data_IF_029914135330
#
_entry.id   IF_029914135330
#
_cell.length_a   1.000
_cell.length_b   1.000
_cell.length_c   1.000
_cell.angle_alpha   90.00
_cell.angle_beta   90.00
_cell.angle_gamma   90.00
#
_symmetry.space_group_name_H-M   'P 1'
#
loop_
_entity.id
_entity.type
_entity.pdbx_description
1 polymer ?
#
# COMPACT_ATOMS: atom_id res chain seq x y z
N UNK A 1 -4.58 -8.58 10.51
CA UNK A 1 -4.98 -7.71 11.69
C UNK A 1 -5.60 -6.18 10.48
N UNK A 2 -6.29 -5.74 11.17
CA UNK A 2 -7.00 -5.05 10.31
C UNK A 2 -6.27 -3.70 10.51
N UNK A 3 -5.97 -2.68 9.77
CA UNK A 3 -5.47 -1.41 9.61
C UNK A 3 -6.28 -0.44 10.39
N UNK A 4 -6.02 0.94 11.17
CA UNK A 4 -6.52 1.17 11.27
C UNK A 4 -7.23 2.36 10.03
N UNK A 5 -8.06 2.97 10.42
CA UNK A 5 -9.16 3.69 9.54
C UNK A 5 -9.91 4.61 9.61
N UNK A 6 -10.45 5.68 9.19
CA UNK A 6 -11.42 6.60 9.79
C UNK A 6 -12.77 5.85 9.40
N UNK A 7 -13.29 5.60 10.23
CA UNK A 7 -14.82 4.82 9.87
C UNK A 7 -15.61 5.80 9.41
N UNK A 8 -16.36 5.22 8.37
CA UNK A 8 -17.75 5.99 7.56
C UNK A 8 -18.75 5.09 8.11
N UNK A 9 -19.69 5.62 7.61
CA UNK A 9 -21.57 4.73 7.63
C UNK A 9 -20.82 3.49 6.94
N UNK A 10 -20.48 3.24 5.25
CA UNK A 10 -20.20 2.49 4.74
C UNK A 10 -18.94 1.45 4.38
N UNK A 11 -18.38 1.79 5.86
CA UNK A 11 -17.37 0.30 6.19
C UNK A 11 -15.86 0.13 5.27
N UNK A 12 -16.31 0.60 3.82
CA UNK A 12 -15.70 0.27 2.81
C UNK A 12 -13.96 0.54 2.92
N UNK A 13 -13.63 1.36 3.78
CA UNK A 13 -12.50 1.37 3.29
C UNK A 13 -11.20 0.61 4.61
N UNK A 14 -12.07 -0.67 5.00
CA UNK A 14 -11.27 -1.80 5.66
C UNK A 14 -9.74 -2.71 4.36
N UNK A 15 -8.54 -2.18 5.42
CA UNK A 15 -7.73 -3.44 4.60
C UNK A 15 -6.98 -4.22 5.62
N UNK A 16 -6.98 -5.35 5.37
CA UNK A 16 -6.09 -6.40 5.90
C UNK A 16 -5.14 -6.46 6.30
N UNK A 17 -4.02 -6.31 7.28
CA UNK A 17 -2.90 -6.33 7.29
C UNK A 17 -2.55 -8.70 7.03
N UNK A 18 -1.90 -9.33 6.61
CA UNK A 18 -2.16 -10.43 6.44
C UNK A 18 -0.25 -10.74 7.38
N UNK A 19 -0.35 -11.45 7.86
CA UNK A 19 0.75 -11.63 8.31
C UNK A 19 1.00 -13.34 8.63
N UNK A 20 2.58 -14.04 7.66
CA UNK A 20 2.70 -14.80 7.96
C UNK A 20 3.89 -15.21 8.88
N UNK A 21 3.72 -16.22 9.81
CA UNK A 21 4.67 -16.95 10.75
C UNK A 21 5.46 -18.19 11.03
N UNK A 22 6.24 -18.30 10.99
CA UNK A 22 6.72 -19.62 10.55
C UNK A 22 7.10 -20.57 12.40
N UNK A 23 6.04 -21.07 12.81
CA UNK A 23 6.16 -22.38 14.03
C UNK A 23 7.53 -22.67 14.01
N UNK A 24 8.54 -23.07 15.21
CA UNK A 24 9.50 -23.43 15.69
C UNK A 24 8.92 -24.32 16.43
N UNK A 25 9.21 -25.59 16.16
CA UNK A 25 8.65 -27.06 17.33
C UNK A 25 9.60 -26.93 18.48
N UNK A 26 10.88 -26.74 17.88
CA UNK A 26 12.01 -27.16 19.32
C UNK A 26 11.80 -25.56 20.41
N UNK A 27 11.61 -24.85 19.91
CA UNK A 27 11.34 -23.71 21.13
C UNK A 27 10.25 -23.42 21.38
N UNK A 28 8.64 -23.98 20.65
CA UNK A 28 7.66 -23.87 20.85
C UNK A 28 7.01 -22.25 20.59
N UNK A 29 7.92 -21.76 19.66
CA UNK A 29 8.01 -20.84 19.38
C UNK A 29 7.03 -19.90 18.06
N UNK A 30 6.27 -19.06 17.88
CA UNK A 30 6.17 -18.38 16.02
C UNK A 30 7.38 -16.91 16.09
N UNK A 31 7.90 -17.44 14.86
CA UNK A 31 8.32 -15.82 14.50
C UNK A 31 7.78 -15.40 13.24
N UNK A 32 7.22 -13.67 13.09
CA UNK A 32 7.02 -13.45 11.95
C UNK A 32 8.11 -13.47 11.33
N UNK A 33 7.62 -13.84 9.57
CA UNK A 33 8.81 -14.20 8.65
C UNK A 33 7.59 -12.60 7.50
N UNK A 34 6.81 -12.78 7.49
CA UNK A 34 5.97 -11.38 6.46
C UNK A 34 4.85 -10.82 6.79
N UNK A 35 4.89 -9.55 6.71
CA UNK A 35 3.62 -8.96 6.48
C UNK A 35 3.04 -8.18 4.95
N UNK A 36 1.96 -8.57 4.69
CA UNK A 36 1.34 -8.46 3.59
C UNK A 36 0.29 -7.59 3.41
N UNK A 37 -0.10 -6.39 2.52
CA UNK A 37 -1.30 -5.62 2.62
C UNK A 37 -1.74 -6.54 0.74
N UNK A 38 -2.70 -7.11 0.89
CA UNK A 38 -2.96 -7.74 -0.24
C UNK A 38 -4.64 -7.50 -0.89
N UNK A 39 -4.27 -6.45 -2.05
CA UNK A 39 -5.10 -6.49 -2.61
C UNK A 39 -5.81 -7.39 -3.98
N UNK A 40 -7.20 -7.91 -3.62
CA UNK A 40 -7.55 -8.85 -4.58
C UNK A 40 -7.92 -8.27 -5.62
N UNK A 41 -8.53 -7.60 -5.73
CA UNK A 41 -9.83 -6.96 -7.22
C UNK A 41 -8.72 -6.12 -7.75
N UNK A 42 -7.45 -5.96 -7.45
CA UNK A 42 -6.18 -5.05 -8.49
C UNK A 42 -5.47 -6.08 -8.94
N UNK A 43 -5.08 -7.57 -7.81
CA UNK A 43 -4.15 -8.06 -8.17
C UNK A 43 -2.99 -8.12 -7.78
N UNK A 44 -2.27 -7.39 -6.87
CA UNK A 44 -1.04 -7.63 -6.50
C UNK A 44 -1.35 -7.47 -5.22
N UNK A 45 -0.12 -7.70 -4.25
CA UNK A 45 0.20 -7.55 -3.04
C UNK A 45 1.09 -6.66 -2.42
N UNK A 46 1.59 -5.95 -1.16
CA UNK A 46 2.64 -4.78 -1.16
C UNK A 46 3.47 -5.94 0.42
N UNK A 47 4.57 -5.76 0.50
CA UNK A 47 5.05 -6.11 1.68
C UNK A 47 5.05 -5.04 2.37
N UNK A 48 4.62 -5.06 3.88
CA UNK A 48 4.77 -4.34 4.58
C UNK A 48 5.78 -4.29 5.44
N UNK A 49 6.78 -2.55 5.29
CA UNK A 49 7.75 -2.63 5.81
C UNK A 49 7.92 -2.75 7.63
N UNK A 50 8.58 -3.44 8.33
CA UNK A 50 8.73 -3.14 9.68
C UNK A 50 8.88 -1.64 10.35
N UNK A 51 9.47 -1.14 9.64
CA UNK A 51 9.39 0.27 10.28
C UNK A 51 8.85 1.02 10.42
N UNK A 52 7.58 1.10 9.40
CA UNK A 52 6.01 1.54 9.35
C UNK A 52 5.49 1.19 10.61
N UNK A 53 5.42 -0.52 11.74
CA UNK A 53 5.06 -0.57 12.65
C UNK A 53 3.68 -0.05 13.23
N UNK A 54 2.59 -0.21 12.32
CA UNK A 54 1.19 0.58 12.34
C UNK A 54 0.87 1.91 12.58
N UNK A 55 2.23 2.53 12.60
CA UNK A 55 1.75 3.82 11.80
C UNK A 55 1.79 4.58 10.89
N UNK A 56 1.34 3.47 9.82
CA UNK A 56 1.08 3.28 8.18
C UNK A 56 -0.06 2.87 7.98
N UNK A 57 -1.39 3.24 7.69
CA UNK A 57 -2.35 2.91 6.69
C UNK A 57 -2.62 2.98 5.61
N UNK A 58 -3.52 2.66 5.26
CA UNK A 58 -3.83 2.92 3.78
C UNK A 58 -5.25 3.57 3.73
N UNK A 59 -5.56 4.00 2.71
CA UNK A 59 -7.10 4.84 2.58
C UNK A 59 -7.25 4.47 1.40
N UNK A 60 -8.33 3.79 1.73
CA UNK A 60 -9.08 3.47 -0.30
C UNK A 60 -10.10 4.16 -1.00
N UNK A 61 -9.45 4.93 -2.45
CA UNK A 61 -10.38 5.64 -3.06
C UNK A 61 -10.33 4.62 -4.32
N UNK A 62 -11.65 5.36 -4.81
CA UNK A 62 -12.25 4.46 -6.02
C UNK A 62 -11.75 3.26 -6.00
N UNK A 63 -12.93 2.22 -4.98
CA UNK A 63 -12.65 1.31 -4.82
C UNK A 63 -11.41 0.61 -4.32
N UNK A 64 -10.76 -0.30 -4.97
CA UNK A 64 -9.28 -0.57 -4.93
C UNK A 64 -8.55 -0.44 -6.16
N UNK A 65 -9.12 0.86 -6.81
CA UNK A 65 -8.16 0.97 -7.87
C UNK A 65 -6.83 1.91 -7.19
N UNK A 66 -7.04 2.86 -6.78
CA UNK A 66 -6.09 3.65 -5.67
C UNK A 66 -5.80 3.95 -4.37
N UNK A 67 -5.20 2.74 -4.24
CA UNK A 67 -5.02 2.74 -2.95
C UNK A 67 -3.53 3.70 -2.09
N UNK A 68 -4.15 4.69 -0.84
CA UNK A 68 -3.61 6.17 -0.66
C UNK A 68 -2.64 5.57 0.71
N UNK A 69 -1.53 5.19 0.59
CA UNK A 69 -0.53 5.14 1.91
C UNK A 69 0.09 6.06 2.54
N UNK A 70 -0.55 6.21 3.91
CA UNK A 70 -0.34 7.56 4.38
C UNK A 70 -0.26 7.47 6.26
N UNK A 71 0.35 8.11 7.14
CA UNK A 71 1.04 7.81 8.38
C UNK A 71 -0.56 7.98 9.29
N UNK A 72 -0.83 7.30 10.38
CA UNK A 72 -1.65 7.58 10.84
C UNK A 72 -1.38 7.96 12.37
N UNK A 73 -2.54 8.98 12.74
CA UNK A 73 -2.63 9.60 13.54
C UNK A 73 -3.63 8.59 14.86
N UNK A 74 -2.85 7.84 15.79
CA UNK A 74 -3.48 7.80 16.66
C UNK A 74 -3.73 8.06 17.85
N UNK A 75 -3.43 9.19 17.90
CA UNK A 75 -3.95 9.85 19.01
C UNK A 75 -5.38 10.82 18.88
N UNK A 76 -5.07 11.41 17.25
CA UNK A 76 -6.83 11.76 16.41
C UNK A 76 -7.95 11.28 15.64
N UNK A 77 -7.37 9.69 15.89
CA UNK A 77 -7.62 8.71 14.99
C UNK A 77 -8.01 9.59 13.57
N UNK A 78 -7.31 9.52 12.61
CA UNK A 78 -6.88 10.59 11.71
C UNK A 78 -6.00 9.88 10.95
N UNK A 79 -5.80 10.49 9.57
CA UNK A 79 -4.94 10.09 8.58
C UNK A 79 -4.20 11.61 8.90
N UNK A 80 -2.94 11.08 8.96
CA UNK A 80 -1.52 11.85 8.65
C UNK A 80 -1.51 12.47 7.39
N UNK A 81 0.06 12.32 6.94
CA UNK A 81 0.96 12.68 5.81
C UNK A 81 0.86 11.59 4.86
N UNK A 82 0.08 11.88 3.34
CA UNK A 82 0.53 11.08 2.58
C UNK A 82 1.85 11.19 2.32
N UNK A 83 2.53 9.64 2.02
CA UNK A 83 3.52 8.66 1.79
C UNK A 83 3.20 9.10 0.02
N UNK A 84 2.83 8.15 -0.59
CA UNK A 84 2.41 7.71 -1.67
C UNK A 84 1.04 7.13 -2.16
N UNK A 85 0.72 6.77 -3.06
CA UNK A 85 -0.56 6.21 -3.81
C UNK A 85 -0.50 5.02 -5.06
N UNK A 86 -0.49 4.03 -4.55
CA UNK A 86 -0.87 2.89 -5.81
C UNK A 86 -1.85 3.24 -6.64
N UNK A 87 -1.76 3.22 -7.61
CA UNK A 87 -3.08 3.51 -8.17
C UNK A 87 -2.99 2.54 -9.92
N UNK A 88 -3.99 1.75 -10.61
CA UNK A 88 -4.16 0.87 -11.15
C UNK A 88 -5.31 1.84 -12.31
N UNK A 89 -4.35 1.26 -13.54
CA UNK A 89 -4.97 2.07 -14.61
C UNK A 89 -5.05 1.27 -15.91
N UNK A 90 -6.55 0.91 -16.52
CA UNK A 90 -6.21 0.36 -17.87
C UNK A 90 -5.06 0.93 -18.91
N UNK A 91 -4.78 -0.09 -19.87
CA UNK A 91 -3.46 0.37 -20.95
C UNK A 91 -3.87 1.98 -21.53
N UNK A 92 -5.39 1.50 -21.86
CA UNK A 92 -5.82 3.24 -23.18
C UNK A 92 -6.06 4.28 -21.95
N UNK A 93 -6.22 4.16 -20.72
CA UNK A 93 -6.17 5.48 -19.81
C UNK A 93 -4.53 5.54 -19.46
N UNK A 94 -3.70 4.90 -18.87
CA UNK A 94 -2.16 4.96 -18.57
C UNK A 94 -1.67 5.81 -20.10
N UNK A 95 -2.17 5.31 -21.50
CA UNK A 95 -1.51 6.41 -22.92
C UNK A 95 -2.29 7.83 -22.66
N UNK A 96 -3.35 8.01 -21.78
CA UNK A 96 -3.34 9.21 -21.77
C UNK A 96 -2.89 10.17 -20.81
N UNK A 97 -2.20 9.69 -19.73
CA UNK A 97 -1.45 10.69 -18.64
C UNK A 97 -0.47 10.98 -19.15
N UNK A 98 -0.43 12.36 -18.75
CA UNK A 98 0.74 13.01 -19.40
C UNK A 98 2.44 12.88 -18.64
N UNK A 99 3.50 12.64 -19.18
CA UNK A 99 4.72 12.59 -19.15
C UNK A 99 5.46 13.42 -18.32
N UNK A 100 4.55 14.85 -17.79
CA UNK A 100 4.71 15.84 -16.85
C UNK A 100 4.21 15.66 -15.37
N UNK A 101 3.34 14.43 -15.20
CA UNK A 101 2.91 14.12 -13.69
C UNK A 101 4.10 13.20 -12.99
N UNK A 102 4.63 13.81 -12.02
CA UNK A 102 5.47 12.54 -11.52
C UNK A 102 4.58 11.17 -11.03
N UNK A 103 4.51 10.30 -12.05
CA UNK A 103 3.56 8.76 -11.96
C UNK A 103 4.57 8.12 -13.00
N UNK A 104 4.79 7.35 -11.70
CA UNK A 104 6.32 6.06 -11.87
C UNK A 104 5.07 4.52 -12.53
N UNK A 105 5.56 3.96 -13.41
CA UNK A 105 4.62 2.81 -13.79
C UNK A 105 5.74 1.53 -12.81
N UNK A 106 4.90 1.08 -11.96
CA UNK A 106 6.15 -0.53 -11.60
C UNK A 106 5.91 -1.40 -11.78
N UNK A 107 4.60 -2.07 -12.69
CA UNK A 107 4.25 -3.09 -13.31
C UNK A 107 3.10 -2.95 -14.41
N UNK A 108 3.26 -3.89 -15.42
CA UNK A 108 2.28 -4.38 -16.34
C UNK A 108 1.76 -5.53 -16.83
N UNK A 109 0.83 -6.44 -16.28
CA UNK A 109 0.06 -7.35 -16.91
C UNK A 109 -1.29 -7.59 -17.13
N UNK A 110 -1.58 -7.98 -18.78
CA UNK A 110 -2.75 -8.12 -19.55
C UNK A 110 -3.28 -6.88 -19.77
N UNK A 111 -2.99 -5.55 -19.96
CA UNK A 111 -3.48 -4.70 -20.32
C UNK A 111 -3.84 -3.37 -19.44
N UNK A 112 -3.67 -4.00 -18.01
CA UNK A 112 -3.36 -3.41 -16.48
C UNK A 112 -2.10 -2.78 -16.31
N UNK A 113 -2.23 -1.45 -15.64
CA UNK A 113 -0.46 -0.55 -15.27
C UNK A 113 -0.95 -0.37 -13.90
N UNK A 114 -0.22 -0.85 -13.15
CA UNK A 114 0.83 0.08 -11.99
C UNK A 114 1.37 0.84 -11.42
N UNK A 115 0.74 1.70 -10.98
CA UNK A 115 1.88 3.15 -10.96
C UNK A 115 1.90 3.79 -9.84
N UNK A 116 3.09 4.15 -9.55
CA UNK A 116 3.12 5.02 -7.95
C UNK A 116 3.10 6.43 -8.27
N UNK A 117 2.16 7.35 -7.73
CA UNK A 117 2.25 8.57 -7.60
C UNK A 117 2.75 9.07 -6.12
N UNK A 118 3.41 9.90 -6.03
CA UNK A 118 3.97 10.36 -4.65
C UNK A 118 3.30 11.72 -4.18
N UNK A 119 3.28 12.38 -2.79
CA UNK A 119 2.78 13.46 -2.39
C UNK A 119 4.17 14.27 -2.99
N UNK A 120 3.50 15.84 -2.76
CA UNK A 120 4.45 16.56 -2.91
C UNK A 120 5.54 16.82 -1.80
N UNK A 121 4.99 17.01 -0.40
CA UNK A 121 5.87 16.62 0.67
C UNK A 121 6.09 15.24 1.15
N UNK A 122 6.40 14.17 0.90
CA UNK A 122 7.01 13.49 1.02
C UNK A 122 7.96 12.89 1.72
N UNK A 123 8.86 13.95 1.59
CA UNK A 123 10.04 14.13 2.24
C UNK A 123 10.55 14.24 3.42
N UNK A 124 9.42 14.93 4.04
CA UNK A 124 9.48 14.92 5.50
C UNK A 124 9.09 14.07 6.66
N UNK A 125 8.71 13.16 5.97
CA UNK A 125 8.14 11.69 6.71
C UNK A 125 9.49 10.42 7.01
N UNK A 126 9.79 10.15 8.49
CA UNK A 126 10.17 9.53 8.77
C UNK A 126 9.64 7.45 8.53
N UNK A 127 8.62 7.43 7.52
CA UNK A 127 8.45 6.04 6.77
C UNK A 127 7.62 6.39 5.21
N UNK A 128 8.85 7.46 4.69
CA UNK A 128 8.82 7.24 3.41
C UNK A 128 9.36 6.47 2.94
N UNK A 129 9.01 5.79 1.45
CA UNK A 129 9.84 4.79 0.62
C UNK A 129 10.59 5.98 -0.09
N UNK A 130 11.18 5.13 -0.86
CA UNK A 130 12.25 5.92 -2.51
C UNK A 130 11.23 4.17 -3.15
N UNK A 131 11.32 5.26 -4.57
CA UNK A 131 10.39 4.64 -5.71
C UNK A 131 11.11 3.07 -5.72
N UNK A 132 12.40 2.51 -5.30
CA UNK A 132 13.02 1.17 -5.60
C UNK A 132 12.17 0.23 -4.67
N UNK A 133 12.45 0.97 -3.40
CA UNK A 133 11.94 0.45 -2.05
C UNK A 133 10.33 0.17 -2.71
N UNK A 134 9.34 0.84 -2.95
CA UNK A 134 8.33 0.91 -3.47
C UNK A 134 8.34 -0.67 -4.37
N UNK A 135 8.86 -0.28 -5.54
CA UNK A 135 8.90 -1.53 -6.34
C UNK A 135 9.31 -2.66 -6.13
N UNK A 136 10.41 -2.85 -5.00
CA UNK A 136 10.52 -4.09 -4.30
C UNK A 136 9.65 -4.62 -3.51
N UNK A 137 9.03 -3.87 -3.03
CA UNK A 137 7.60 -4.52 -2.35
C UNK A 137 6.50 -5.03 -2.70
N UNK A 138 6.04 -4.26 -4.07
CA UNK A 138 5.23 -4.95 -4.64
C UNK A 138 5.46 -6.15 -5.79
N UNK A 139 4.07 -6.71 -5.27
CA UNK A 139 4.19 -8.15 -6.24
C UNK A 139 2.62 -8.01 -6.77
N UNK A 140 2.81 -8.60 -8.09
CA UNK A 140 1.38 -9.52 -8.36
C UNK A 140 1.08 -10.65 -8.07
N UNK A 141 0.10 -11.00 -7.89
CA UNK A 141 -0.97 -12.12 -7.54
C UNK A 141 -0.80 -13.21 -8.36
N UNK A 142 -0.67 -12.68 -9.64
CA UNK A 142 -0.81 -13.90 -10.72
C UNK A 142 -0.26 -13.37 -12.29
#
# INVERSE_FOLDING_TARGET
VELPYVRNKDDTNKVWLVRWNIFDSASNTWTPKLSCLMNYNEGYYFKYPKKWDSNVTVSRQDGDSTWVFCEWDAKNNKYGKTLFSINVYSESIWNTISVNEPIYKIAEKNGTVYAVKFDQHKSDSEYALTLDEISSNFRLLY
#
